data_IF_241733072849
#
_entry.id   IF_241733072849
#
_cell.length_a   1.000
_cell.length_b   1.000
_cell.length_c   1.000
_cell.angle_alpha   90.00
_cell.angle_beta   90.00
_cell.angle_gamma   90.00
#
_symmetry.space_group_name_H-M   'P 1'
#
loop_
_entity.id
_entity.type
_entity.pdbx_description
1 polymer ?
#
# COMPACT_ATOMS: atom_id res chain seq x y z
N UNK A 1 -0.99 -9.23 38.40
CA UNK A 1 -1.66 -9.46 36.73
C UNK A 1 -0.10 -9.25 35.85
N UNK A 2 0.44 -10.44 35.15
CA UNK A 2 0.72 -9.57 33.81
C UNK A 2 -0.26 -9.90 32.75
N UNK A 3 -0.02 -8.67 32.48
CA UNK A 3 -0.59 -8.20 30.49
C UNK A 3 0.22 -9.01 29.54
N UNK A 4 0.14 -9.10 28.63
CA UNK A 4 1.12 -10.05 27.60
C UNK A 4 0.24 -8.94 26.29
N UNK A 5 1.07 -7.82 25.66
CA UNK A 5 0.98 -7.17 25.01
C UNK A 5 1.25 -7.79 23.48
N UNK A 6 0.54 -8.26 22.31
CA UNK A 6 0.86 -8.48 21.30
C UNK A 6 1.36 -6.95 20.50
N UNK A 7 2.48 -7.16 19.85
CA UNK A 7 2.79 -5.83 19.05
C UNK A 7 2.86 -6.47 17.68
N UNK A 8 2.41 -5.98 16.65
CA UNK A 8 2.89 -6.45 15.06
C UNK A 8 3.68 -4.73 14.54
N UNK A 9 4.66 -5.23 13.85
CA UNK A 9 5.37 -4.34 13.13
C UNK A 9 4.60 -3.77 12.59
N UNK A 10 4.75 -1.64 12.31
CA UNK A 10 4.05 -1.65 10.99
C UNK A 10 4.40 -1.77 9.50
N UNK A 11 5.89 -2.35 9.54
CA UNK A 11 6.06 -2.92 8.50
C UNK A 11 5.27 -3.96 7.64
N UNK A 12 4.44 -5.13 8.82
CA UNK A 12 4.03 -6.03 8.40
C UNK A 12 2.35 -5.24 8.07
N UNK A 13 2.12 -4.39 8.06
CA UNK A 13 0.53 -4.14 7.82
C UNK A 13 0.84 -2.82 6.43
N UNK A 14 1.91 -2.91 5.99
CA UNK A 14 2.47 -2.13 5.04
C UNK A 14 1.73 -3.02 3.59
N UNK A 15 0.34 -2.22 3.57
CA UNK A 15 -0.20 -2.82 1.92
C UNK A 15 0.43 -2.67 0.83
N UNK A 16 1.12 -1.33 1.27
CA UNK A 16 1.41 -0.59 -0.09
C UNK A 16 3.11 -1.11 -0.58
N UNK A 17 3.73 -1.77 0.10
CA UNK A 17 4.46 -2.96 0.56
C UNK A 17 4.54 -3.50 -1.12
N UNK A 18 5.71 -4.27 -1.64
CA UNK A 18 5.22 -5.10 -2.50
C UNK A 18 5.04 -6.37 -1.88
N UNK A 19 5.69 -6.61 -0.95
CA UNK A 19 5.92 -7.81 -0.17
C UNK A 19 4.32 -8.30 0.38
N UNK A 20 3.35 -7.02 0.80
CA UNK A 20 2.07 -7.44 1.23
C UNK A 20 1.38 -6.59 0.49
N UNK A 21 1.25 -6.53 -0.89
CA UNK A 21 0.29 -6.58 -1.65
C UNK A 21 -0.87 -7.06 -2.28
N UNK A 22 -0.86 -8.35 -1.51
CA UNK A 22 -1.89 -9.13 -1.69
C UNK A 22 -2.92 -8.85 -0.34
N UNK A 23 -2.73 -7.97 0.16
CA UNK A 23 -3.74 -7.88 1.40
C UNK A 23 -4.41 -6.69 1.41
N UNK A 24 -3.74 -6.00 0.01
CA UNK A 24 -4.53 -4.50 -0.33
C UNK A 24 -6.08 -4.75 -1.00
N UNK A 25 -6.72 -4.02 -0.12
CA UNK A 25 -8.55 -3.80 -0.61
C UNK A 25 -8.78 -3.49 -2.06
N UNK A 26 -9.63 -4.06 -2.34
CA UNK A 26 -9.59 -3.72 -4.13
C UNK A 26 -10.18 -2.28 -4.44
N UNK A 27 -10.83 -2.07 -3.14
CA UNK A 27 -11.88 -1.00 -3.15
C UNK A 27 -12.83 -1.11 -5.13
N UNK A 28 -13.60 -1.61 -4.75
CA UNK A 28 -14.57 -2.73 -5.98
C UNK A 28 -15.51 -0.97 -6.30
N UNK A 29 -16.07 -0.44 -4.83
CA UNK A 29 -16.89 0.73 -4.77
C UNK A 29 -16.21 1.99 -5.51
N UNK A 30 -14.72 1.58 -5.69
CA UNK A 30 -13.66 3.19 -6.43
C UNK A 30 -13.69 4.28 -5.42
N UNK A 31 -14.87 4.24 -4.32
CA UNK A 31 -14.65 5.25 -3.39
C UNK A 31 -13.17 5.66 -2.95
N UNK A 32 -12.79 6.85 -2.88
CA UNK A 32 -11.78 7.67 -2.22
C UNK A 32 -12.16 7.78 -0.57
N UNK A 33 -11.65 6.40 0.27
CA UNK A 33 -12.20 7.02 1.31
C UNK A 33 -11.44 7.89 2.76
N UNK A 34 -10.26 8.02 1.95
CA UNK A 34 -9.15 9.09 2.40
C UNK A 34 -8.87 10.14 1.32
N UNK A 35 -9.53 10.72 1.61
CA UNK A 35 -8.87 11.54 0.83
C UNK A 35 -7.61 13.18 0.70
N UNK A 36 -7.08 12.75 2.55
CA UNK A 36 -6.79 13.67 2.53
C UNK A 36 -5.20 12.42 3.20
N UNK A 37 -5.22 11.42 2.13
CA UNK A 37 -4.43 10.48 2.72
C UNK A 37 -3.42 10.90 1.33
N UNK A 38 -2.04 11.20 1.05
CA UNK A 38 -1.17 11.41 0.06
C UNK A 38 -0.15 10.21 0.31
N UNK A 39 0.31 9.59 -0.59
CA UNK A 39 0.94 8.32 -0.84
C UNK A 39 2.83 8.44 -1.20
N UNK A 40 2.39 10.24 -1.77
CA UNK A 40 3.61 10.64 -2.55
C UNK A 40 3.78 12.20 -2.08
N UNK A 41 3.67 11.95 -0.16
CA UNK A 41 3.96 13.52 0.05
C UNK A 41 5.65 14.12 0.01
N UNK A 42 6.59 13.56 -0.36
CA UNK A 42 7.59 13.89 -1.15
C UNK A 42 7.61 13.67 -2.90
N UNK A 43 6.96 14.37 -3.38
CA UNK A 43 7.38 13.78 -4.83
C UNK A 43 9.11 14.01 -5.57
N UNK A 44 9.60 12.73 -5.48
CA UNK A 44 10.89 12.56 -6.61
C UNK A 44 10.21 12.72 -7.61
N UNK A 45 10.95 13.84 -7.83
CA UNK A 45 10.66 14.22 -9.70
C UNK A 45 11.93 13.69 -9.87
N UNK A 46 12.24 12.49 -10.45
CA UNK A 46 13.27 12.39 -11.51
C UNK A 46 12.83 12.86 -12.48
N UNK A 47 13.64 13.92 -13.20
CA UNK A 47 13.40 14.63 -14.18
C UNK A 47 14.05 13.77 -15.88
N UNK A 48 13.64 12.49 -15.79
CA UNK A 48 13.73 11.69 -16.86
C UNK A 48 12.74 11.84 -17.44
N UNK A 49 12.55 12.76 -18.77
CA UNK A 49 11.05 12.86 -19.57
C UNK A 49 11.00 11.74 -20.06
N UNK A 50 10.32 10.39 -19.59
CA UNK A 50 10.05 9.42 -20.03
C UNK A 50 8.70 9.78 -20.42
N UNK A 51 8.31 9.43 -21.65
CA UNK A 51 6.93 9.63 -21.90
C UNK A 51 6.17 8.49 -21.58
N UNK A 52 4.96 8.79 -20.47
CA UNK A 52 4.43 7.50 -19.90
C UNK A 52 3.72 6.76 -20.63
N UNK A 53 3.29 7.32 -22.39
CA UNK A 53 3.08 5.84 -23.20
C UNK A 53 3.87 5.26 -23.94
N UNK A 54 5.34 5.10 -23.54
CA UNK A 54 6.27 4.21 -23.81
C UNK A 54 6.91 3.58 -22.45
N UNK A 55 6.75 3.82 -21.41
CA UNK A 55 7.16 3.47 -20.30
C UNK A 55 5.98 2.07 -19.62
N UNK A 56 6.77 1.02 -19.69
CA UNK A 56 5.92 0.00 -18.84
C UNK A 56 5.91 -0.04 -17.42
N UNK A 57 5.61 1.26 -16.79
CA UNK A 57 6.12 1.12 -15.20
C UNK A 57 4.63 0.11 -14.88
N UNK A 58 5.36 -0.19 -13.55
CA UNK A 58 3.76 -1.04 -12.91
C UNK A 58 3.80 0.15 -11.72
N UNK A 59 2.86 0.76 -12.00
CA UNK A 59 2.47 1.60 -10.46
C UNK A 59 1.92 0.77 -9.54
N UNK A 60 1.39 -0.37 -9.53
CA UNK A 60 1.50 -1.74 -8.34
C UNK A 60 2.56 -1.45 -7.49
N UNK A 61 3.61 -1.35 -7.68
CA UNK A 61 5.07 -1.59 -7.12
C UNK A 61 5.27 -0.24 -6.06
N UNK A 62 5.09 -0.62 -4.95
CA UNK A 62 5.84 0.82 -4.19
C UNK A 62 6.26 1.63 -4.61
N UNK A 63 7.98 0.80 -5.20
CA UNK A 63 8.93 2.19 -5.49
C UNK A 63 8.48 2.76 -6.82
N UNK A 64 7.65 2.18 -7.78
CA UNK A 64 7.02 2.91 -8.86
C UNK A 64 5.51 3.97 -8.92
N UNK A 65 5.25 3.78 -7.09
CA UNK A 65 3.80 4.38 -6.63
C UNK A 65 3.96 5.99 -7.07
N UNK A 66 4.62 6.47 -6.44
CA UNK A 66 5.15 7.95 -7.06
C UNK A 66 5.45 8.47 -8.30
N UNK A 67 5.93 7.46 -9.27
CA UNK A 67 6.77 7.87 -10.48
C UNK A 67 5.47 9.16 -11.09
N UNK A 68 5.74 10.07 -11.86
CA UNK A 68 5.16 10.65 -12.73
C UNK A 68 4.13 10.58 -13.50
N UNK A 69 4.44 9.09 -14.12
CA UNK A 69 3.25 8.19 -14.57
C UNK A 69 2.12 7.53 -13.70
N UNK A 70 2.07 7.77 -12.60
CA UNK A 70 2.06 7.16 -11.52
C UNK A 70 0.82 8.17 -11.00
N UNK A 71 -0.66 7.97 -11.02
CA UNK A 71 -1.70 8.70 -10.14
C UNK A 71 -1.77 8.95 -8.71
N UNK A 72 -0.19 8.30 -8.10
CA UNK A 72 -0.69 8.27 -6.57
C UNK A 72 -1.09 7.01 -5.87
N UNK A 73 -2.38 7.47 -5.33
CA UNK A 73 -3.15 6.66 -4.86
C UNK A 73 -4.38 5.98 -5.87
N UNK A 74 -4.34 6.44 -6.94
CA UNK A 74 -5.18 6.05 -7.70
C UNK A 74 -4.65 5.11 -9.00
N UNK A 75 -5.11 3.75 -8.90
CA UNK A 75 -4.11 3.02 -9.45
C UNK A 75 -5.26 1.54 -10.34
N UNK A 76 -5.33 2.21 -11.66
CA UNK A 76 -6.32 0.33 -12.22
C UNK A 76 -8.10 0.94 -11.89
N UNK A 77 -8.32 2.24 -12.18
CA UNK A 77 -9.62 2.58 -11.90
C UNK A 77 -10.23 2.67 -10.53
N UNK A 78 -9.51 2.60 -9.23
CA UNK A 78 -9.40 2.39 -8.17
C UNK A 78 -8.51 3.19 -7.15
N UNK A 79 -9.40 3.58 -6.18
CA UNK A 79 -8.34 4.11 -5.06
C UNK A 79 -7.55 2.97 -4.02
N UNK A 80 -6.15 3.22 -4.22
CA UNK A 80 -5.74 2.45 -3.00
C UNK A 80 -5.95 2.91 -1.26
N UNK A 81 -5.80 1.91 -0.36
CA UNK A 81 -6.18 2.89 1.27
C UNK A 81 -4.54 2.73 1.83
N UNK A 82 -4.94 3.65 2.37
CA UNK A 82 -3.27 3.75 3.46
C UNK A 82 -2.79 2.55 4.06
N UNK A 83 -1.79 2.45 4.45
CA UNK A 83 -1.23 1.22 5.30
C UNK A 83 -2.09 1.50 6.65
N UNK A 84 -2.13 -0.48 6.81
CA UNK A 84 -2.47 -0.59 8.00
C UNK A 84 -4.46 -0.81 7.88
N UNK A 85 -4.93 -0.15 6.66
CA UNK A 85 -6.05 -0.64 6.17
C UNK A 85 -5.96 -1.66 5.05
N UNK A 86 -6.84 -2.97 5.37
CA UNK A 86 -6.63 -4.34 4.78
C UNK A 86 -8.07 -4.34 5.40
N UNK A 87 -8.67 -5.72 4.11
CA UNK A 87 -10.21 -6.63 4.21
C UNK A 87 -9.89 -7.11 5.16
N UNK A 88 -10.86 -7.01 6.34
CA UNK A 88 -11.16 -8.54 7.67
C UNK A 88 -10.77 -9.73 7.07
N UNK A 89 -10.97 -10.01 6.10
CA UNK A 89 -10.75 -11.54 5.77
C UNK A 89 -9.94 -12.03 5.51
N UNK A 90 -8.48 -10.82 5.64
CA UNK A 90 -7.07 -11.14 5.66
C UNK A 90 -6.49 -10.62 6.56
N UNK A 91 -6.76 -10.57 8.02
CA UNK A 91 -6.33 -9.99 8.85
C UNK A 91 -4.86 -11.32 8.91
N UNK A 92 -3.67 -10.22 8.59
CA UNK A 92 -2.27 -11.67 8.77
C UNK A 92 -2.75 -12.63 10.19
N UNK A 93 -3.05 -13.59 10.47
CA UNK A 93 -3.28 -14.48 11.57
C UNK A 93 -1.48 -14.92 11.55
N UNK A 94 -0.59 -13.81 12.19
CA UNK A 94 0.50 -14.57 12.90
C UNK A 94 -0.10 -15.11 13.97
N UNK A 95 -0.25 -16.34 14.17
CA UNK A 95 -0.13 -17.66 15.50
C UNK A 95 0.85 -17.38 15.62
N UNK A 96 1.92 -16.67 16.76
CA UNK A 96 3.49 -16.70 17.50
C UNK A 96 3.04 -17.37 18.62
N UNK A 97 2.93 -18.54 18.28
CA UNK A 97 3.10 -20.14 18.75
C UNK A 97 4.80 -20.08 18.65
N UNK A 98 5.62 -19.43 19.16
CA UNK A 98 6.43 -19.14 20.15
C UNK A 98 6.45 -20.31 20.89
N UNK A 99 6.16 -21.85 21.12
CA UNK A 99 6.56 -23.02 21.60
C UNK A 99 7.88 -22.71 22.33
N UNK A 100 7.96 -22.10 23.87
CA UNK A 100 9.73 -22.15 24.16
C UNK A 100 9.87 -23.57 24.45
#
# INVERSE_FOLDING_TARGET
>A
MKSIEFVVPEEEFDTISSKYSGFRYRNHEKIKYFPEWNPCSKTIRNNDFISCSNASINCLLEENLCHECCQGSYINGTYLLPPGMFPLVCFPGILFFSLK
#
